data_IF_975628147957
#
_entry.id   IF_975628147957
#
_cell.length_a   1.000
_cell.length_b   1.000
_cell.length_c   1.000
_cell.angle_alpha   90.00
_cell.angle_beta   90.00
_cell.angle_gamma   90.00
#
_symmetry.space_group_name_H-M   'P 1'
#
loop_
_entity.id
_entity.type
_entity.pdbx_description
1 polymer ?
#
# COMPACT_ATOMS: atom_id res chain seq x y z
N UNK A 1 -5.16 24.96 20.18
CA UNK A 1 -6.04 23.74 20.02
C UNK A 1 -5.77 23.42 19.15
N UNK A 2 -4.63 21.99 18.58
CA UNK A 2 -4.64 21.53 17.35
C UNK A 2 -5.59 20.84 16.24
N UNK A 3 -6.11 21.46 15.42
CA UNK A 3 -7.25 20.70 14.48
C UNK A 3 -6.64 19.71 14.11
N UNK A 4 -6.91 18.52 14.74
CA UNK A 4 -6.69 17.19 13.45
C UNK A 4 -7.52 17.33 12.39
N UNK A 5 -6.66 17.14 11.05
CA UNK A 5 -7.68 17.32 10.21
C UNK A 5 -8.17 15.63 9.76
N UNK A 6 -9.51 16.90 9.18
CA UNK A 6 -10.67 15.13 8.90
C UNK A 6 -9.75 14.73 7.49
N UNK A 7 -10.45 13.05 7.13
CA UNK A 7 -10.14 11.89 5.97
C UNK A 7 -10.50 12.99 4.91
N UNK A 8 -11.97 13.90 4.74
CA UNK A 8 -11.98 14.52 3.81
C UNK A 8 -11.12 15.90 3.69
N UNK A 9 -10.55 15.92 4.37
CA UNK A 9 -9.42 17.37 4.44
C UNK A 9 -8.18 16.80 3.70
N UNK A 10 -7.69 15.73 4.27
CA UNK A 10 -6.62 14.85 3.82
C UNK A 10 -6.62 14.62 2.11
N UNK A 11 -8.10 14.21 2.21
CA UNK A 11 -8.37 13.57 0.77
C UNK A 11 -8.33 14.75 -0.40
N UNK A 12 -9.30 16.26 -0.59
CA UNK A 12 -9.26 17.07 -0.47
C UNK A 12 -7.37 17.60 -0.91
N UNK A 13 -6.73 17.93 0.16
CA UNK A 13 -4.87 18.19 0.17
C UNK A 13 -4.19 17.44 -0.71
N UNK A 14 -4.64 15.76 -0.71
CA UNK A 14 -3.90 14.58 -1.76
C UNK A 14 -4.41 14.93 -3.19
N UNK A 15 -5.64 15.53 -3.68
CA UNK A 15 -6.24 15.74 -4.76
C UNK A 15 -5.85 16.95 -5.28
N UNK A 16 -5.66 17.94 -4.86
CA UNK A 16 -4.40 19.17 -4.85
C UNK A 16 -3.50 18.98 -5.73
N UNK A 17 -2.67 18.15 -4.71
CA UNK A 17 -1.42 17.76 -5.41
C UNK A 17 -1.05 16.80 -6.34
N UNK A 18 -2.49 15.69 -6.75
CA UNK A 18 -2.92 15.02 -7.86
C UNK A 18 -2.85 15.86 -8.66
N UNK A 19 -3.69 16.83 -9.10
CA UNK A 19 -4.26 18.12 -9.81
C UNK A 19 -2.62 18.61 -10.55
N UNK A 20 -1.91 18.46 -9.60
CA UNK A 20 -0.81 20.20 -10.12
C UNK A 20 -0.21 19.22 -10.54
N UNK A 21 0.12 17.68 -10.04
CA UNK A 21 1.32 16.84 -10.85
C UNK A 21 0.73 16.15 -11.96
N UNK A 22 -0.86 16.31 -12.20
CA UNK A 22 -1.20 15.71 -13.55
C UNK A 22 -1.33 14.53 -13.54
N UNK A 23 -1.51 13.74 -12.31
CA UNK A 23 -1.97 12.34 -12.07
C UNK A 23 -3.74 12.25 -11.54
N UNK A 24 -4.20 11.01 -12.37
CA UNK A 24 -5.33 10.95 -12.34
C UNK A 24 -6.47 9.55 -11.37
N UNK A 25 -5.22 8.81 -10.72
CA UNK A 25 -5.23 8.17 -9.53
C UNK A 25 -4.31 7.73 -8.85
N UNK A 26 -4.39 7.81 -7.43
CA UNK A 26 -2.92 7.63 -6.58
C UNK A 26 -3.68 6.93 -5.58
N UNK A 27 -2.63 5.40 -5.91
CA UNK A 27 -2.84 4.23 -4.78
C UNK A 27 -2.04 4.49 -3.64
N UNK A 28 -2.63 3.94 -2.56
CA UNK A 28 -1.89 3.74 -1.32
C UNK A 28 -2.13 2.62 -0.60
N UNK A 29 -1.29 1.49 -0.28
CA UNK A 29 -0.99 0.15 0.03
C UNK A 29 -0.93 0.36 1.55
N UNK A 30 -0.87 -0.70 2.35
CA UNK A 30 -0.55 -1.39 3.72
C UNK A 30 0.63 -1.61 3.23
N UNK A 31 2.03 -1.36 3.34
CA UNK A 31 3.40 -2.01 3.07
C UNK A 31 3.92 -0.96 3.75
N UNK A 32 5.60 -1.48 3.69
CA UNK A 32 6.74 -1.16 3.90
C UNK A 32 7.56 -1.33 3.07
N UNK A 33 8.67 -0.97 2.90
CA UNK A 33 9.99 -0.84 1.80
C UNK A 33 10.10 -2.65 1.60
N UNK A 34 9.60 -3.48 3.02
CA UNK A 34 9.87 -5.24 2.56
C UNK A 34 8.46 -5.90 2.23
N UNK A 35 7.36 -5.04 2.14
CA UNK A 35 6.50 -5.78 1.91
C UNK A 35 5.36 -6.80 3.00
N UNK A 36 5.68 -5.83 4.02
CA UNK A 36 5.65 -6.41 5.41
C UNK A 36 3.98 -6.30 6.41
N UNK A 37 3.09 -7.10 6.87
CA UNK A 37 1.73 -6.82 7.06
C UNK A 37 1.65 -5.83 7.82
N UNK A 38 2.65 -6.17 8.93
CA UNK A 38 2.55 -5.32 10.16
C UNK A 38 3.70 -4.56 10.30
N UNK A 39 3.10 -2.98 9.50
CA UNK A 39 4.20 -1.83 9.80
C UNK A 39 4.24 -1.45 10.61
N UNK A 40 5.13 -0.33 10.73
CA UNK A 40 6.06 0.87 11.53
C UNK A 40 5.09 2.14 11.47
N UNK A 41 4.93 3.14 12.10
CA UNK A 41 4.20 4.03 12.38
C UNK A 41 4.41 4.82 10.86
N UNK A 42 5.74 5.09 10.54
CA UNK A 42 5.97 6.06 9.60
C UNK A 42 5.29 5.64 8.40
N UNK A 43 4.85 3.99 8.19
CA UNK A 43 4.32 3.80 7.29
C UNK A 43 2.61 3.20 6.87
N UNK A 44 2.17 4.09 8.20
CA UNK A 44 0.83 3.69 8.22
C UNK A 44 -0.01 5.22 7.74
N UNK A 45 0.55 5.37 6.02
CA UNK A 45 -0.06 6.16 5.04
C UNK A 45 -1.66 6.15 4.79
N UNK A 46 -2.02 4.38 5.06
CA UNK A 46 -3.30 4.31 4.17
C UNK A 46 -4.35 4.96 5.38
N UNK A 47 -3.65 4.38 6.82
CA UNK A 47 -4.47 4.56 7.32
C UNK A 47 -4.67 5.84 7.88
N UNK A 48 -3.69 6.45 7.68
CA UNK A 48 -3.41 8.17 8.12
C UNK A 48 -5.20 8.78 6.75
N UNK A 49 -4.83 8.16 5.95
CA UNK A 49 -5.27 9.32 4.27
C UNK A 49 -6.48 8.61 4.51
N UNK A 50 -7.56 7.36 5.04
CA UNK A 50 -8.64 6.69 5.09
C UNK A 50 -9.06 6.82 6.38
N UNK A 51 -8.76 6.81 7.54
CA UNK A 51 -9.18 6.63 9.07
C UNK A 51 -9.30 4.98 8.84
N UNK A 52 -9.30 4.15 8.14
CA UNK A 52 -9.00 2.55 8.26
C UNK A 52 -7.78 2.41 9.14
N UNK A 53 -8.22 1.59 10.36
CA UNK A 53 -6.87 0.96 10.89
C UNK A 53 -6.88 -0.56 10.86
N UNK A 54 -7.72 -1.16 10.20
CA UNK A 54 -7.34 -2.68 9.40
C UNK A 54 -5.76 -2.91 9.06
N UNK A 55 -4.99 -3.88 9.16
CA UNK A 55 -4.20 -4.29 8.69
C UNK A 55 -3.87 -4.34 7.51
N UNK A 56 -4.84 -4.87 6.45
CA UNK A 56 -4.87 -5.04 4.72
C UNK A 56 -5.95 -4.35 4.27
N UNK A 57 -5.59 -3.61 3.46
CA UNK A 57 -6.27 -2.39 2.74
C UNK A 57 -5.44 -1.46 2.01
N UNK A 58 -5.79 -1.03 0.59
CA UNK A 58 -5.67 -0.68 -0.52
C UNK A 58 -6.56 0.52 -0.27
N UNK A 59 -5.75 1.89 -0.48
CA UNK A 59 -7.04 3.11 -0.90
C UNK A 59 -6.40 3.34 -2.16
N UNK A 60 -7.42 3.57 -3.26
CA UNK A 60 -7.31 4.20 -4.24
C UNK A 60 -8.31 5.29 -4.38
N UNK A 61 -7.21 6.43 -4.75
CA UNK A 61 -8.36 8.02 -4.88
C UNK A 61 -8.09 8.34 -6.14
N UNK A 62 -9.20 9.12 -6.78
CA UNK A 62 -9.66 9.45 -7.74
C UNK A 62 -10.07 10.81 -7.63
N UNK A 63 -10.03 11.89 -8.26
CA UNK A 63 -10.46 13.88 -8.25
C UNK A 63 -11.93 13.53 -7.55
N UNK A 64 -12.94 12.62 -7.76
CA UNK A 64 -14.30 12.94 -7.22
C UNK A 64 -14.05 11.57 -6.51
N UNK A 65 -14.03 10.20 -6.78
CA UNK A 65 -14.16 9.41 -5.74
C UNK A 65 -12.92 8.61 -5.12
N UNK A 66 -12.98 7.75 -3.87
CA UNK A 66 -11.92 7.14 -3.55
C UNK A 66 -12.58 5.79 -2.71
N UNK A 67 -12.24 4.53 -3.26
CA UNK A 67 -12.27 3.45 -2.57
C UNK A 67 -11.19 2.72 -1.65
N UNK A 68 -11.72 1.70 -0.99
CA UNK A 68 -11.00 1.16 0.06
C UNK A 68 -11.20 -0.28 -0.17
N UNK A 69 -9.96 -1.48 -0.66
CA UNK A 69 -10.21 -2.29 -0.53
C UNK A 69 -9.60 -3.34 0.62
N UNK A 70 -10.36 -4.20 1.03
CA UNK A 70 -10.02 -5.09 1.93
C UNK A 70 -11.01 -6.18 2.02
N UNK A 71 -10.77 -7.29 2.95
CA UNK A 71 -10.72 -8.82 2.85
C UNK A 71 -11.99 -8.89 3.89
N UNK A 72 -12.38 -9.95 4.14
CA UNK A 72 -14.15 -10.08 4.48
C UNK A 72 -13.49 -10.06 6.18
N UNK A 73 -12.39 -10.09 6.91
CA UNK A 73 -12.33 -9.97 7.73
C UNK A 73 -12.30 -8.54 8.81
N UNK A 74 -12.10 -7.83 7.76
CA UNK A 74 -12.33 -6.06 8.04
C UNK A 74 -13.87 -5.28 7.56
N UNK A 75 -14.82 -6.07 6.93
CA UNK A 75 -16.09 -5.61 6.53
C UNK A 75 -16.68 -4.85 7.29
N UNK A 76 -17.13 -5.09 9.01
CA UNK A 76 -17.71 -4.57 9.42
C UNK A 76 -16.86 -3.13 10.18
N UNK A 77 -15.58 -3.51 10.46
CA UNK A 77 -14.80 -2.41 10.75
C UNK A 77 -14.46 -1.21 9.80
N UNK A 78 -14.30 -1.56 8.48
CA UNK A 78 -14.25 -0.83 7.48
C UNK A 78 -15.60 0.24 7.38
N UNK A 79 -16.47 -0.41 7.13
CA UNK A 79 -17.77 0.34 6.97
C UNK A 79 -17.96 1.10 8.09
N UNK A 80 -17.82 0.93 9.60
CA UNK A 80 -17.95 1.81 10.87
C UNK A 80 -16.61 2.95 10.95
N UNK A 81 -15.71 2.32 10.04
CA UNK A 81 -14.53 3.57 10.48
C UNK A 81 -14.62 4.35 9.25
N UNK A 82 -15.08 4.11 7.69
CA UNK A 82 -15.54 5.12 6.89
C UNK A 82 -16.42 6.25 6.49
N UNK A 83 -17.26 5.74 7.55
CA UNK A 83 -18.44 6.22 8.10
C UNK A 83 -18.34 7.87 7.71
N UNK A 84 -19.07 8.67 6.89
CA UNK A 84 -18.56 9.65 6.61
C UNK A 84 -17.31 10.96 5.97
N UNK A 85 -16.62 9.37 6.04
CA UNK A 85 -14.95 9.63 4.83
C UNK A 85 -15.10 10.36 3.58
N UNK A 86 -16.36 9.95 2.92
CA UNK A 86 -16.88 10.15 1.42
C UNK A 86 -15.68 9.17 0.55
N UNK A 87 -15.28 7.75 1.48
CA UNK A 87 -14.53 6.87 0.87
C UNK A 87 -15.30 5.49 0.66
N UNK A 88 -15.86 5.06 -0.30
CA UNK A 88 -15.95 3.72 -0.75
C UNK A 88 -15.78 2.45 -0.10
N UNK A 89 -16.24 1.49 0.77
CA UNK A 89 -15.63 0.46 1.45
C UNK A 89 -16.07 -0.93 0.10
N UNK A 90 -14.93 -1.21 -0.42
CA UNK A 90 -14.62 -1.61 -1.62
C UNK A 90 -14.73 -3.89 -1.49
N UNK A 91 -15.64 -4.20 -0.86
CA UNK A 91 -15.69 -5.84 -0.18
C UNK A 91 -14.62 -7.16 -1.30
N UNK A 92 -13.67 -6.90 -0.99
CA UNK A 92 -12.51 -7.94 -2.12
C UNK A 92 -13.67 -9.27 -1.90
N UNK A 93 -13.98 -9.57 -3.30
CA UNK A 93 -14.40 -11.02 -3.42
C UNK A 93 -15.93 -10.96 -3.34
N UNK A 94 -16.81 -10.12 -3.06
CA UNK A 94 -17.88 -10.33 -3.17
C UNK A 94 -18.06 -9.69 -4.60
N UNK A 95 -19.64 -10.00 -4.79
CA UNK A 95 -20.54 -10.41 -6.14
C UNK A 95 -20.18 -8.26 -7.09
N UNK A 96 -20.13 -8.30 -7.83
CA UNK A 96 -20.27 -7.01 -8.06
C UNK A 96 -19.04 -6.03 -7.99
N UNK A 97 -18.32 -5.98 -7.21
CA UNK A 97 -17.47 -5.62 -6.67
C UNK A 97 -15.47 -5.73 -7.29
N UNK A 98 -15.22 -4.79 -8.30
CA UNK A 98 -14.30 -4.46 -9.01
C UNK A 98 -12.90 -4.82 -8.45
N UNK A 99 -12.21 -5.38 -9.15
CA UNK A 99 -10.40 -5.17 -8.62
C UNK A 99 -10.31 -4.10 -8.57
N UNK A 100 -9.23 -3.74 -8.10
CA UNK A 100 -8.46 -2.41 -8.29
C UNK A 100 -7.78 -2.30 -9.72
N UNK A 101 -7.51 -3.18 -10.29
CA UNK A 101 -7.28 -3.06 -11.50
C UNK A 101 -8.54 -2.79 -12.53
N UNK A 102 -9.52 -3.58 -12.00
CA UNK A 102 -10.80 -3.57 -13.04
C UNK A 102 -11.62 -2.13 -12.89
N UNK A 103 -11.89 -1.68 -11.97
CA UNK A 103 -11.54 -0.53 -11.13
C UNK A 103 -11.05 0.81 -12.07
N UNK A 104 -9.70 0.50 -12.06
CA UNK A 104 -8.49 1.52 -12.06
C UNK A 104 -8.66 1.52 -14.43
N UNK A 105 -9.17 0.23 -14.89
CA UNK A 105 -9.48 0.10 -16.08
C UNK A 105 -10.82 0.73 -16.40
N UNK A 106 -11.52 0.48 -16.21
CA UNK A 106 -13.13 1.62 -16.41
C UNK A 106 -12.89 2.74 -15.85
N UNK A 107 -12.59 3.47 -15.16
CA UNK A 107 -12.06 5.04 -14.67
C UNK A 107 -11.68 5.34 -15.50
N UNK A 108 -10.12 5.35 -15.65
CA UNK A 108 -9.19 5.84 -16.34
C UNK A 108 -9.24 6.31 -17.53
N UNK A 109 -9.03 7.71 -18.16
CA UNK A 109 -9.15 7.51 -19.65
C UNK A 109 -7.51 7.07 -20.05
N UNK A 110 -7.21 7.20 -21.55
CA UNK A 110 -6.50 6.81 -22.60
C UNK A 110 -5.42 8.47 -21.77
N UNK A 111 -4.20 8.20 -21.89
CA UNK A 111 -3.07 9.33 -21.87
C UNK A 111 -2.93 9.49 -19.97
N UNK A 112 -4.19 9.13 -19.32
CA UNK A 112 -3.72 9.08 -17.57
C UNK A 112 -2.62 9.04 -16.83
N UNK A 113 -2.17 9.58 -15.80
CA UNK A 113 -1.13 8.96 -14.86
C UNK A 113 -1.40 8.00 -13.74
N UNK A 114 -1.06 7.03 -12.90
CA UNK A 114 -1.38 6.55 -11.98
C UNK A 114 -0.39 6.75 -10.76
N UNK A 115 -0.08 7.68 -9.56
CA UNK A 115 0.92 7.75 -8.82
C UNK A 115 0.56 7.09 -8.11
N UNK A 116 1.75 6.69 -7.07
CA UNK A 116 1.76 5.78 -5.94
C UNK A 116 3.44 6.48 -5.50
N UNK A 117 3.45 5.54 -4.25
CA UNK A 117 5.24 5.19 -3.52
C UNK A 117 5.39 3.91 -3.89
N UNK A 118 6.31 4.53 -4.71
CA UNK A 118 7.70 3.45 -5.30
C UNK A 118 7.71 2.47 -5.08
N UNK A 119 8.29 2.89 -3.89
CA UNK A 119 8.83 2.38 -2.31
C UNK A 119 8.05 1.02 -1.61
N UNK A 120 6.51 0.99 -1.40
CA UNK A 120 5.76 0.40 -1.00
C UNK A 120 4.96 -0.27 -1.89
N UNK A 121 5.02 0.05 -3.16
CA UNK A 121 4.32 -1.08 -4.05
C UNK A 121 4.77 -2.13 -4.99
N UNK A 122 4.15 -3.39 -4.97
CA UNK A 122 4.94 -4.72 -4.98
C UNK A 122 5.23 -4.19 -6.91
N UNK A 123 6.29 -5.14 -7.85
CA UNK A 123 6.04 -5.00 -9.28
C UNK A 123 4.80 -5.98 -9.36
N UNK A 124 4.39 -7.61 -8.64
CA UNK A 124 3.36 -8.02 -8.91
C UNK A 124 2.01 -7.36 -9.05
N UNK A 125 1.85 -6.16 -8.20
CA UNK A 125 0.67 -5.44 -7.42
C UNK A 125 0.65 -5.08 -9.01
N UNK A 126 1.56 -4.10 -9.31
CA UNK A 126 2.06 -2.69 -10.77
C UNK A 126 1.22 -3.86 -11.94
N UNK A 127 2.14 -5.22 -12.24
CA UNK A 127 1.75 -6.14 -13.21
C UNK A 127 0.39 -6.54 -13.64
N UNK A 128 -0.13 -6.41 -12.35
CA UNK A 128 -1.92 -6.90 -12.88
C UNK A 128 -2.96 -5.92 -13.19
N UNK A 129 -2.22 -4.39 -13.00
CA UNK A 129 -3.19 -3.18 -12.93
C UNK A 129 -2.39 -2.75 -14.51
N UNK A 130 -1.09 -2.98 -14.42
CA UNK A 130 -0.63 -2.92 -16.07
C UNK A 130 -0.88 -3.94 -17.52
N UNK A 131 -1.36 -5.32 -16.97
CA UNK A 131 -2.09 -6.19 -18.26
C UNK A 131 -3.77 -5.19 -18.18
N UNK A 132 -4.23 -4.97 -17.04
CA UNK A 132 -5.82 -4.59 -17.40
C UNK A 132 -6.22 -3.24 -18.32
N UNK A 133 -5.07 -2.61 -18.19
CA UNK A 133 -5.11 -1.27 -19.25
C UNK A 133 -3.85 -1.69 -20.19
N UNK A 134 -3.83 -2.91 -20.47
CA UNK A 134 -2.51 -2.91 -21.64
C UNK A 134 -3.35 -2.62 -23.38
N UNK A 135 -2.87 -1.90 -23.90
CA UNK A 135 -2.73 -1.69 -24.66
C UNK A 135 -2.97 0.24 -25.04
N UNK A 136 -3.10 0.42 -23.45
CA UNK A 136 -3.91 2.00 -23.16
C UNK A 136 -2.58 3.03 -23.06
N UNK A 137 -2.36 4.29 -23.54
CA UNK A 137 -1.34 4.99 -22.97
C UNK A 137 -1.43 5.95 -21.56
N UNK A 138 -1.01 4.89 -20.89
CA UNK A 138 -1.05 5.05 -19.65
C UNK A 138 0.75 5.63 -18.92
N UNK A 139 0.66 6.02 -17.56
CA UNK A 139 1.82 6.25 -17.42
C UNK A 139 1.97 6.37 -15.87
N UNK A 140 3.58 5.56 -15.00
CA UNK A 140 3.25 5.71 -13.84
C UNK A 140 4.30 7.04 -13.13
N UNK A 141 3.42 7.37 -11.87
CA UNK A 141 4.62 8.61 -11.30
C UNK A 141 4.97 7.70 -10.21
N UNK A 142 5.82 7.38 -9.84
CA UNK A 142 6.18 6.67 -8.93
C UNK A 142 7.35 7.52 -7.81
N UNK A 143 8.16 8.26 -7.97
CA UNK A 143 9.65 8.94 -7.24
C UNK A 143 9.19 9.60 -6.47
N UNK A 144 8.05 10.07 -5.76
CA UNK A 144 7.61 10.43 -4.45
C UNK A 144 6.25 10.26 -3.70
N UNK A 145 6.54 9.97 -2.75
CA UNK A 145 5.32 9.87 -1.55
C UNK A 145 4.46 11.53 -1.57
N UNK A 146 3.39 11.07 -1.90
CA UNK A 146 2.55 12.36 -1.78
C UNK A 146 1.80 12.41 -0.49
N UNK A 147 1.56 11.69 0.23
CA UNK A 147 1.03 11.74 1.11
C UNK A 147 2.20 12.24 2.32
N UNK A 148 3.28 12.13 2.18
CA UNK A 148 5.06 12.82 3.34
C UNK A 148 4.28 14.23 2.88
N UNK A 149 3.31 15.08 1.66
CA UNK A 149 3.32 16.18 2.31
C UNK A 149 1.70 16.74 2.66
N UNK A 150 0.84 15.71 2.77
CA UNK A 150 -0.44 15.92 3.24
C UNK A 150 0.04 15.65 5.08
N UNK A 151 0.87 14.66 5.16
CA UNK A 151 1.07 14.14 6.37
C UNK A 151 1.97 14.87 7.39
N UNK A 152 1.95 16.00 7.87
CA UNK A 152 2.58 17.27 8.09
C UNK A 152 3.55 16.86 9.66
N UNK A 153 2.88 16.23 10.49
CA UNK A 153 3.26 15.10 11.54
C UNK A 153 3.51 14.21 11.38
N UNK A 154 4.01 13.43 10.26
CA UNK A 154 4.32 12.20 10.05
C UNK A 154 5.70 11.24 10.91
N UNK A 155 5.26 10.46 11.61
CA UNK A 155 6.78 9.52 12.67
C UNK A 155 7.38 9.29 11.39
N UNK A 156 8.77 9.55 12.20
CA UNK A 156 9.79 9.69 11.33
C UNK A 156 9.72 7.81 11.43
N UNK A 157 10.79 7.72 10.47
CA UNK A 157 11.23 5.99 10.12
C UNK A 157 11.90 5.86 11.01
N UNK A 158 11.80 4.52 11.61
CA UNK A 158 12.66 4.11 12.67
C UNK A 158 14.42 4.06 12.36
N UNK A 159 15.30 4.72 13.75
CA UNK A 159 16.61 4.30 13.44
C UNK A 159 16.94 3.55 14.49
N UNK A 160 16.04 2.60 15.42
CA UNK A 160 16.29 1.44 15.96
C UNK A 160 17.38 0.27 15.59
N UNK A 161 18.38 -0.11 16.36
CA UNK A 161 19.25 -0.77 16.42
C UNK A 161 19.08 -2.01 15.49
N UNK A 162 19.25 -2.60 14.47
CA UNK A 162 19.25 -4.31 14.28
C UNK A 162 19.84 -4.98 15.71
N UNK A 163 19.15 -5.90 16.03
CA UNK A 163 19.44 -6.59 17.12
C UNK A 163 19.29 -8.01 17.15
N UNK A 164 20.42 -8.65 17.32
CA UNK A 164 20.28 -10.28 17.50
C UNK A 164 19.55 -11.20 18.50
N UNK A 165 18.65 -11.56 18.11
CA UNK A 165 17.96 -12.55 19.10
C UNK A 165 18.65 -13.75 19.91
N UNK A 166 18.89 -13.75 21.10
CA UNK A 166 19.55 -15.10 21.77
C UNK A 166 19.14 -16.30 20.87
N UNK A 167 20.34 -17.75 20.95
CA UNK A 167 19.70 -18.98 20.32
C UNK A 167 19.15 -19.46 21.46
N UNK A 168 19.17 -19.55 23.11
CA UNK A 168 17.98 -19.67 23.91
C UNK A 168 16.79 -19.61 23.49
N UNK A 169 16.20 -18.60 22.92
CA UNK A 169 14.93 -18.35 21.73
C UNK A 169 14.96 -18.72 20.71
N UNK A 170 15.91 -18.70 19.56
CA UNK A 170 15.80 -18.94 18.57
C UNK A 170 16.01 -21.02 18.48
N UNK A 171 16.83 -21.23 19.18
CA UNK A 171 16.86 -22.82 19.39
C UNK A 171 17.88 -23.28 18.08
N UNK A 172 18.46 -22.50 17.28
CA UNK A 172 19.59 -22.39 16.62
C UNK A 172 19.89 -21.59 16.12
N UNK A 173 22.04 -20.95 15.83
CA UNK A 173 22.10 -19.61 15.70
C UNK A 173 21.96 -19.80 14.25
N UNK A 174 22.37 -18.41 13.74
CA UNK A 174 22.30 -17.98 12.35
C UNK A 174 22.99 -19.04 11.23
N UNK A 175 24.45 -19.21 11.62
CA UNK A 175 25.43 -19.96 11.14
C UNK A 175 24.92 -21.49 10.95
N UNK A 176 24.26 -22.09 11.69
CA UNK A 176 23.52 -23.30 11.47
C UNK A 176 22.70 -23.59 10.98
N UNK A 177 21.85 -22.57 10.98
CA UNK A 177 20.39 -22.35 9.86
C UNK A 177 20.68 -22.12 8.41
N UNK A 178 22.04 -21.44 8.36
CA UNK A 178 22.49 -20.93 7.25
C UNK A 178 23.22 -22.07 6.50
N UNK A 179 24.03 -23.42 7.35
CA UNK A 179 24.63 -24.31 6.96
C UNK A 179 23.77 -25.12 6.14
N UNK A 180 22.74 -25.46 6.90
CA UNK A 180 21.24 -26.03 6.54
C UNK A 180 20.83 -26.05 5.34
N UNK A 181 20.61 -24.63 5.14
CA UNK A 181 20.24 -24.05 3.81
C UNK A 181 20.81 -24.37 2.63
N UNK A 182 22.19 -23.89 2.76
CA UNK A 182 23.24 -24.14 2.01
C UNK A 182 23.51 -25.80 1.77
N UNK A 183 23.08 -26.81 2.59
CA UNK A 183 23.13 -27.94 2.14
C UNK A 183 22.15 -28.09 1.41
N UNK A 184 20.71 -27.89 1.84
CA UNK A 184 19.32 -28.30 0.63
C UNK A 184 19.27 -27.89 -0.76
N UNK A 185 20.00 -26.23 -0.83
CA UNK A 185 20.43 -25.66 -1.76
C UNK A 185 21.23 -26.57 -2.71
N UNK A 186 22.58 -27.20 -2.39
CA UNK A 186 23.12 -28.27 -2.71
C UNK A 186 22.39 -29.66 -3.20
N UNK A 187 21.65 -29.63 -2.49
CA UNK A 187 20.84 -31.05 -2.43
C UNK A 187 19.87 -30.63 -4.27
N UNK A 188 19.49 -30.09 -4.02
CA UNK A 188 18.26 -29.20 -5.07
C UNK A 188 19.28 -28.60 -6.31
N UNK A 189 20.36 -28.30 -6.45
CA UNK A 189 21.37 -27.95 -7.49
C UNK A 189 20.74 -26.39 -7.73
N UNK A 190 20.80 -25.73 -7.05
CA UNK A 190 20.13 -24.55 -6.58
C UNK A 190 21.61 -23.48 -6.05
N UNK A 191 21.88 -22.69 -7.24
CA UNK A 191 22.90 -21.80 -6.83
C UNK A 191 22.60 -20.35 -5.79
N UNK A 192 21.24 -20.15 -5.98
CA UNK A 192 20.69 -18.60 -5.41
C UNK A 192 19.69 -19.22 -4.47
N UNK A 193 18.97 -18.79 -3.61
CA UNK A 193 18.02 -18.54 -3.21
C UNK A 193 17.36 -17.21 -2.59
N UNK A 194 16.53 -17.03 -3.45
CA UNK A 194 15.83 -15.67 -3.21
C UNK A 194 14.39 -15.73 -2.20
#
# INVERSE_FOLDING_TARGET
>A
VYHMSTVVERLGALRALMREKNIQAYIICTDDFHGSEYVGDYFKARAFMSGFTGSAGTLVVLPDEAGLWTDGRYFLQGAAQLEGSTITLMKMGEEGVPTIAEFLADKLEDGSNIGFDGRTVTDAFMGRITESIKGRNMSYVCGEDLVDKVWTDRPALSKEPVWELSVEYTGMSREEKLAKIRESMKKEGADLLV
#
